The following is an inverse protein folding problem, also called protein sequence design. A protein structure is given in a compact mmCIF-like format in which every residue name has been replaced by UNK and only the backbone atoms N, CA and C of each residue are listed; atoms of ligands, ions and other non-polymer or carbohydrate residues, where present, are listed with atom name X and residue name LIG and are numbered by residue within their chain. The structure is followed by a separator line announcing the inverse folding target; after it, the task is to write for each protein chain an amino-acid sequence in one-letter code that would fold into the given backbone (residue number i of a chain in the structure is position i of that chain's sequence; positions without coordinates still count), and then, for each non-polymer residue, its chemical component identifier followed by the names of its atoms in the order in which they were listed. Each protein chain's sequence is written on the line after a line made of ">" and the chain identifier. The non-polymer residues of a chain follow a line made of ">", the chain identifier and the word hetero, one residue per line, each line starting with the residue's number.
data_IF_881932446123
#
_entry.id   IF_881932446123
#
_cell.length_a   1.000
_cell.length_b   1.000
_cell.length_c   1.000
_cell.angle_alpha   90.00
_cell.angle_beta   90.00
_cell.angle_gamma   90.00
#
_symmetry.space_group_name_H-M   'P 1'
#
loop_
_entity.id
_entity.type
_entity.pdbx_description
1 polymer ?
#
# COMPACT_ATOMS: atom_id res chain seq x y z
N UNK A 1 4.89 18.64 6.79
CA UNK A 1 5.17 18.73 5.74
C UNK A 1 4.13 18.73 4.94
N UNK A 2 3.43 19.73 4.10
CA UNK A 2 2.20 19.36 3.22
C UNK A 2 2.38 18.53 1.75
N UNK A 3 0.94 17.99 1.48
CA UNK A 3 1.60 17.18 0.29
C UNK A 3 2.00 18.24 -0.91
N UNK A 4 1.70 19.95 -0.98
CA UNK A 4 2.15 20.76 -1.53
C UNK A 4 3.65 20.81 -1.72
N UNK A 5 4.59 20.33 -0.65
CA UNK A 5 5.61 20.48 -0.06
C UNK A 5 6.43 18.99 -1.09
N UNK A 6 5.87 18.33 -1.79
CA UNK A 6 6.38 16.99 -2.28
C UNK A 6 7.17 17.45 -3.35
N UNK A 7 8.08 17.25 -4.09
CA UNK A 7 8.93 17.36 -5.39
C UNK A 7 8.23 16.50 -6.14
N UNK A 8 8.17 16.77 -7.14
CA UNK A 8 7.37 15.65 -8.30
C UNK A 8 8.60 15.53 -9.04
N UNK A 9 9.76 14.61 -9.34
CA UNK A 9 10.74 14.61 -10.62
C UNK A 9 10.18 13.69 -11.35
N UNK A 10 11.22 13.26 -12.42
CA UNK A 10 10.66 12.27 -13.51
C UNK A 10 10.42 10.89 -12.95
N UNK A 11 11.06 10.50 -11.80
CA UNK A 11 10.96 8.80 -11.22
C UNK A 11 9.58 9.22 -10.96
N UNK A 12 9.21 10.29 -10.12
CA UNK A 12 7.82 10.07 -9.60
C UNK A 12 6.72 9.91 -10.22
N UNK A 13 6.98 10.98 -11.13
CA UNK A 13 6.07 11.14 -12.99
C UNK A 13 5.75 9.70 -12.96
N UNK A 14 6.95 8.83 -13.31
CA UNK A 14 6.81 7.44 -14.27
C UNK A 14 5.90 6.80 -13.32
N UNK A 15 6.29 6.77 -11.77
CA UNK A 15 5.49 5.87 -10.58
C UNK A 15 4.10 6.09 -10.89
N UNK A 16 3.71 7.79 -10.64
CA UNK A 16 2.26 8.06 -10.83
C UNK A 16 1.77 7.19 -12.40
N UNK A 17 2.39 7.20 -13.26
CA UNK A 17 1.53 6.87 -14.77
C UNK A 17 1.32 5.28 -14.85
N UNK A 18 2.31 4.68 -14.02
CA UNK A 18 1.98 3.54 -13.96
C UNK A 18 1.01 2.74 -12.73
N UNK A 19 0.83 3.39 -11.86
CA UNK A 19 0.03 3.69 -10.93
C UNK A 19 -1.57 3.52 -11.58
N UNK A 20 -1.53 4.86 -12.23
CA UNK A 20 -2.74 5.01 -13.22
C UNK A 20 -3.06 3.93 -13.89
N UNK A 21 -2.22 3.36 -14.72
CA UNK A 21 -2.32 2.36 -15.96
C UNK A 21 -2.72 1.22 -14.60
N UNK A 22 -2.65 1.02 -13.72
CA UNK A 22 -2.60 -0.47 -13.25
C UNK A 22 -4.48 -0.31 -12.42
N UNK A 23 -4.41 0.84 -12.06
CA UNK A 23 -5.63 1.44 -11.66
C UNK A 23 -6.93 1.39 -12.53
N UNK A 24 -6.42 1.69 -13.97
CA UNK A 24 -7.42 1.88 -14.98
C UNK A 24 -7.62 0.17 -15.48
N UNK A 25 -7.04 -0.29 -15.07
CA UNK A 25 -6.58 -1.78 -15.44
C UNK A 25 -7.56 -2.71 -14.48
N UNK A 26 -8.52 -2.43 -13.65
CA UNK A 26 -9.20 -2.85 -12.77
C UNK A 26 -10.38 -1.92 -12.50
N UNK A 27 -11.30 -2.53 -12.22
CA UNK A 27 -12.63 -2.11 -12.79
C UNK A 27 -13.34 -1.44 -11.51
N UNK A 28 -12.87 -1.87 -10.05
CA UNK A 28 -13.27 -1.48 -8.77
C UNK A 28 -12.73 -0.51 -8.28
N UNK A 29 -11.22 -0.10 -9.62
CA UNK A 29 -10.10 0.83 -8.85
C UNK A 29 -10.44 2.45 -9.70
N UNK A 30 -11.20 1.70 -11.02
CA UNK A 30 -10.85 3.18 -12.30
C UNK A 30 -11.84 4.01 -12.00
N UNK A 31 -12.45 4.05 -10.74
CA UNK A 31 -13.89 5.11 -9.97
C UNK A 31 -13.01 6.04 -8.66
N UNK A 32 -11.86 5.72 -8.77
CA UNK A 32 -11.02 6.35 -7.39
C UNK A 32 -10.51 7.55 -8.34
N UNK A 33 -11.09 8.72 -7.60
CA UNK A 33 -10.76 10.21 -8.12
C UNK A 33 -9.21 10.67 -8.17
N UNK A 34 -8.60 11.63 -8.65
CA UNK A 34 -7.15 11.71 -8.41
C UNK A 34 -6.90 11.89 -7.07
N UNK A 35 -7.83 12.86 -6.48
CA UNK A 35 -7.51 13.25 -5.01
C UNK A 35 -7.35 12.05 -4.09
N UNK A 36 -7.38 11.15 -3.99
CA UNK A 36 -7.26 9.44 -3.79
C UNK A 36 -5.60 9.31 -3.90
N UNK A 37 -5.32 9.24 -5.54
CA UNK A 37 -3.70 9.25 -5.90
C UNK A 37 -2.86 10.12 -4.65
N UNK A 38 -3.34 11.60 -5.09
CA UNK A 38 -2.25 12.67 -4.40
C UNK A 38 -2.83 12.43 -3.18
N UNK A 39 -3.70 12.30 -2.21
CA UNK A 39 -3.68 12.31 -0.44
C UNK A 39 -3.51 10.45 0.02
N UNK A 40 -3.71 9.90 -0.95
CA UNK A 40 -3.54 8.52 -0.13
C UNK A 40 -2.50 7.48 -0.62
N UNK A 41 -1.96 7.84 -1.97
CA UNK A 41 -0.69 6.83 -2.31
C UNK A 41 0.72 7.65 -2.03
N UNK A 42 0.46 8.83 -2.91
CA UNK A 42 1.64 9.93 -2.63
C UNK A 42 2.80 9.53 -1.26
N UNK A 43 1.73 10.20 -0.77
CA UNK A 43 3.11 10.04 0.80
C UNK A 43 3.57 9.11 1.02
N UNK A 44 3.04 7.23 0.79
CA UNK A 44 3.88 6.67 1.13
C UNK A 44 4.70 6.34 -0.81
N UNK A 45 4.23 6.91 -1.02
CA UNK A 45 5.46 6.85 -2.14
C UNK A 45 6.37 8.05 -2.43
N UNK A 46 6.39 9.25 -1.34
CA UNK A 46 7.36 9.66 -1.18
C UNK A 46 8.36 9.12 -0.06
N UNK A 47 7.75 8.73 0.71
CA UNK A 47 8.25 7.49 1.89
C UNK A 47 8.58 6.68 1.62
N UNK A 48 9.18 6.28 0.26
CA UNK A 48 9.43 5.09 -1.00
C UNK A 48 8.81 3.60 0.23
N UNK A 49 7.63 3.77 0.97
CA UNK A 49 7.04 2.98 1.40
C UNK A 49 6.03 2.13 0.15
N UNK A 50 6.01 1.97 -0.88
CA UNK A 50 6.06 1.17 -2.07
C UNK A 50 6.51 0.32 -2.87
N UNK A 51 5.64 -0.72 -4.07
CA UNK A 51 6.34 -1.33 -4.49
C UNK A 51 5.37 -1.97 -5.70
N UNK A 52 6.03 -1.28 -7.25
CA UNK A 52 5.16 -1.86 -8.26
C UNK A 52 6.30 -3.38 -8.54
N UNK A 53 5.17 -4.22 -8.72
CA UNK A 53 5.76 -5.35 -9.42
C UNK A 53 5.97 -5.52 -10.93
N UNK A 54 6.50 -6.06 -11.66
CA UNK A 54 6.91 -6.02 -13.02
C UNK A 54 6.80 -7.67 -13.68
N UNK A 55 6.59 -7.58 -14.95
CA UNK A 55 6.77 -8.68 -15.94
C UNK A 55 8.49 -8.47 -16.12
N UNK A 56 9.35 -9.87 -16.16
CA UNK A 56 10.71 -9.96 -16.32
C UNK A 56 11.05 -9.39 -17.33
N UNK A 57 10.11 -9.84 -18.46
CA UNK A 57 10.41 -9.97 -20.69
C UNK A 57 9.94 -8.42 -21.15
N UNK A 58 9.51 -7.74 -19.98
CA UNK A 58 8.51 -6.55 -21.16
C UNK A 58 8.85 -4.98 -20.04
N UNK A 59 9.30 -5.66 -18.93
CA UNK A 59 8.88 -4.05 -17.93
C UNK A 59 7.71 -3.61 -17.34
N UNK A 60 6.68 -4.47 -18.01
CA UNK A 60 5.11 -4.02 -17.92
C UNK A 60 4.76 -4.22 -16.06
N UNK A 61 4.37 -3.20 -15.58
CA UNK A 61 3.74 -3.07 -14.12
C UNK A 61 2.40 -4.24 -14.30
N UNK A 62 2.41 -5.06 -13.23
CA UNK A 62 1.40 -6.06 -13.16
C UNK A 62 0.49 -6.08 -11.58
N UNK A 63 1.54 -5.29 -11.01
CA UNK A 63 0.61 -4.63 -9.20
C UNK A 63 1.46 -3.83 -8.71
N UNK A 64 0.70 -3.43 -7.40
CA UNK A 64 1.43 -2.20 -7.30
C UNK A 64 0.85 -2.22 -5.86
N UNK A 65 1.40 -2.23 -4.35
CA UNK A 65 1.31 -2.19 -3.53
C UNK A 65 1.72 -0.83 -2.45
N UNK A 66 1.41 0.37 -1.78
CA UNK A 66 2.12 1.02 -0.69
C UNK A 66 1.50 0.42 0.72
N UNK A 67 2.44 1.30 1.98
CA UNK A 67 1.65 0.63 2.73
C UNK A 67 2.60 2.05 4.00
N UNK A 68 2.39 1.73 5.18
CA UNK A 68 2.72 3.30 6.33
C UNK A 68 3.09 1.81 7.44
N UNK A 69 4.28 2.31 8.29
CA UNK A 69 4.66 1.73 9.48
C UNK A 69 4.25 3.11 10.74
N UNK A 70 2.84 2.67 11.35
CA UNK A 70 2.27 3.69 12.52
C UNK A 70 3.08 3.29 13.77
N UNK A 71 2.67 4.19 14.39
CA UNK A 71 2.98 4.05 16.13
C UNK A 71 1.93 3.50 17.01
N UNK A 72 1.69 2.97 17.80
CA UNK A 72 0.31 2.28 18.69
C UNK A 72 -0.23 3.40 18.93
N UNK A 73 -0.04 4.51 18.63
CA UNK A 73 -1.12 5.49 18.83
C UNK A 73 -1.52 6.01 17.63
N UNK A 74 -1.10 5.87 16.95
CA UNK A 74 -1.31 6.30 15.60
C UNK A 74 -2.39 5.17 15.16
N UNK A 75 -2.33 3.77 15.04
CA UNK A 75 -2.86 2.93 14.86
C UNK A 75 -4.49 3.05 15.97
N UNK A 76 -3.98 3.15 17.31
CA UNK A 76 -5.74 3.13 17.91
C UNK A 76 -6.40 4.26 17.22
N UNK A 77 -5.66 5.55 17.19
CA UNK A 77 -6.57 6.06 16.24
C UNK A 77 -7.09 6.42 14.77
N UNK A 78 -6.41 5.53 14.26
CA UNK A 78 -6.77 4.57 13.11
C UNK A 78 -7.78 3.87 13.16
N UNK A 79 -8.24 3.11 14.32
CA UNK A 79 -8.98 2.35 14.41
C UNK A 79 -10.49 3.04 14.63
N UNK A 80 -10.23 4.26 15.62
CA UNK A 80 -11.25 5.10 15.96
C UNK A 80 -11.93 5.98 15.11
N UNK A 81 -11.08 6.34 14.01
CA UNK A 81 -11.61 7.41 13.11
C UNK A 81 -11.26 7.31 11.66
N UNK A 82 -11.11 8.32 10.97
CA UNK A 82 -10.61 7.98 9.42
C UNK A 82 -9.19 7.67 8.86
N UNK A 83 -9.08 7.34 8.12
CA UNK A 83 -7.55 7.07 7.19
C UNK A 83 -6.47 7.89 6.92
N UNK A 84 -7.17 9.23 7.43
CA UNK A 84 -6.10 10.44 6.69
C UNK A 84 -5.18 10.89 7.65
N UNK A 85 -4.15 9.79 7.22
CA UNK A 85 -2.62 9.82 7.90
C UNK A 85 -1.67 10.93 7.38
N UNK A 86 -0.97 12.10 8.09
CA UNK A 86 0.14 12.81 7.67
C UNK A 86 1.41 12.05 7.42
N UNK A 87 1.82 12.47 6.64
CA UNK A 87 3.18 12.55 6.15
C UNK A 87 4.09 11.65 7.27
N UNK A 88 3.88 12.26 8.84
CA UNK A 88 5.15 12.48 9.75
C UNK A 88 3.86 10.90 10.64
N UNK A 89 2.99 10.71 10.15
CA UNK A 89 1.88 9.32 11.25
C UNK A 89 2.74 8.18 10.40
N UNK A 90 2.79 8.92 8.89
CA UNK A 90 2.70 7.13 8.40
C UNK A 90 4.23 6.49 8.41
N UNK A 91 5.38 7.03 9.06
CA UNK A 91 6.70 6.72 9.58
C UNK A 91 6.76 6.62 10.91
N UNK A 92 5.48 6.48 12.14
CA UNK A 92 5.97 6.99 13.24
C UNK A 92 6.13 5.59 13.92
N UNK A 93 6.27 4.60 13.29
CA UNK A 93 6.24 3.29 14.14
C UNK A 93 7.03 1.88 13.34
N UNK A 94 6.20 0.51 13.96
CA UNK A 94 6.60 -0.80 13.56
C UNK A 94 5.49 -1.03 12.84
N UNK A 95 4.09 -0.62 13.34
CA UNK A 95 3.07 -1.27 13.18
C UNK A 95 2.87 -1.35 11.17
N UNK A 96 3.01 -2.40 10.85
CA UNK A 96 3.05 -2.34 9.03
C UNK A 96 1.57 -2.66 8.83
N UNK A 97 0.86 -1.52 7.95
CA UNK A 97 -0.52 -1.66 7.31
C UNK A 97 -0.53 -1.37 5.80
N UNK A 98 -0.63 -2.52 4.71
CA UNK A 98 -0.87 -2.02 3.54
C UNK A 98 -2.04 -1.14 3.50
N UNK A 99 -1.98 -0.23 2.81
CA UNK A 99 -2.97 0.34 2.82
C UNK A 99 -3.69 0.79 1.20
N UNK A 100 -2.89 0.12 0.38
CA UNK A 100 -3.35 0.47 -1.14
C UNK A 100 -2.75 -1.17 -1.75
N UNK A 101 -3.68 -2.19 -2.48
CA UNK A 101 -2.74 -3.53 -2.96
C UNK A 101 -3.97 -3.05 -4.44
N UNK A 102 -3.10 -3.92 -5.57
CA UNK A 102 -3.67 -3.62 -6.69
C UNK A 102 -2.58 -4.72 -7.51
N UNK A 103 -3.59 -5.72 -8.40
CA UNK A 103 -2.69 -6.76 -9.34
C UNK A 103 -3.79 -6.98 -10.03
N UNK A 104 -4.49 -6.24 -11.63
CA UNK A 104 -4.73 -6.48 -12.46
C UNK A 104 -5.11 -7.74 -13.29
N UNK A 105 -4.22 -8.07 -13.49
CA UNK A 105 -4.00 -9.56 -14.25
C UNK A 105 -3.50 -10.78 -13.87
N UNK A 106 -4.12 -11.27 -12.34
CA UNK A 106 -4.64 -12.61 -11.64
C UNK A 106 -3.13 -12.44 -10.94
N UNK A 107 -2.07 -11.61 -10.34
CA UNK A 107 -0.99 -12.01 -10.02
C UNK A 107 -1.09 -11.75 -8.51
N UNK A 108 -2.00 -11.13 -7.72
CA UNK A 108 -2.60 -10.81 -7.01
C UNK A 108 -2.14 -11.49 -5.70
N UNK A 109 -2.10 -13.49 -6.02
CA UNK A 109 -1.54 -14.09 -4.90
C UNK A 109 -0.50 -14.43 -4.63
N UNK A 110 0.40 -14.42 -5.67
CA UNK A 110 1.79 -14.00 -6.23
C UNK A 110 2.45 -13.00 -5.23
N UNK A 111 1.93 -11.87 -5.19
CA UNK A 111 2.37 -10.71 -5.16
C UNK A 111 2.00 -10.87 -3.56
N UNK A 112 0.99 -11.22 -3.03
CA UNK A 112 0.62 -11.24 -1.80
C UNK A 112 1.37 -12.32 -0.89
N UNK A 113 2.26 -13.39 -1.81
CA UNK A 113 3.18 -14.15 -0.88
C UNK A 113 4.22 -13.29 -0.92
N UNK A 114 4.57 -12.67 -1.97
CA UNK A 114 6.01 -12.21 -1.73
C UNK A 114 6.29 -10.86 -0.90
N UNK A 115 4.94 -9.81 -0.83
CA UNK A 115 5.31 -9.05 -0.13
C UNK A 115 5.19 -10.05 1.97
N UNK A 116 4.48 -11.28 1.86
CA UNK A 116 4.51 -12.04 3.35
C UNK A 116 6.21 -12.83 3.47
N UNK A 117 6.71 -12.85 2.11
CA UNK A 117 7.89 -13.92 2.49
C UNK A 117 9.09 -13.06 2.10
N UNK A 118 9.16 -12.13 1.60
CA UNK A 118 10.45 -11.80 0.72
C UNK A 118 10.20 -10.35 1.47
N UNK A 119 9.57 -9.30 1.22
CA UNK A 119 9.18 -8.16 1.77
C UNK A 119 9.33 -7.82 3.31
N UNK A 120 8.72 -8.79 3.71
CA UNK A 120 7.84 -8.62 5.37
C UNK A 120 8.04 -10.04 5.43
N UNK A 121 9.12 -10.55 5.73
CA UNK A 121 9.08 -12.58 6.07
C UNK A 121 9.18 -12.44 7.49
N UNK A 122 9.05 -11.10 8.63
CA UNK A 122 8.74 -11.58 9.83
C UNK A 122 7.57 -10.65 10.57
N UNK A 123 7.10 -9.57 9.89
CA UNK A 123 6.23 -8.82 10.55
C UNK A 123 4.70 -9.07 10.12
N UNK A 124 3.53 -8.77 11.20
CA UNK A 124 2.65 -8.91 11.14
C UNK A 124 1.77 -8.51 9.88
N UNK A 125 1.28 -8.51 8.86
CA UNK A 125 0.70 -7.28 8.17
C UNK A 125 -1.08 -7.21 8.25
N UNK A 126 -0.82 -6.18 8.46
CA UNK A 126 -2.81 -5.44 8.62
C UNK A 126 -2.83 -4.64 6.96
N UNK A 127 -4.41 -5.11 6.92
CA UNK A 127 -4.45 -4.53 5.45
C UNK A 127 -5.68 -3.88 5.63
N UNK A 128 -5.86 -2.06 5.26
CA UNK A 128 -6.95 -2.04 5.08
C UNK A 128 -7.52 -1.84 4.10
N UNK A 129 -8.89 -1.94 4.31
CA UNK A 129 -10.11 -2.24 3.56
C UNK A 129 -10.87 -1.08 3.68
N UNK A 130 -10.90 -0.35 2.56
CA UNK A 130 -12.13 1.17 2.50
C UNK A 130 -13.57 1.19 2.31
N UNK A 131 -13.77 1.62 2.91
CA UNK A 131 -15.54 1.89 2.26
C UNK A 131 -16.09 2.37 0.56
N UNK A 132 -17.47 2.14 0.08
CA UNK A 132 -17.25 2.51 -1.07
C UNK A 132 -16.46 3.54 -1.68
N UNK A 133 -17.15 3.89 -1.02
CA UNK A 133 -16.85 6.17 -0.97
C UNK A 133 -15.40 6.44 -0.29
N UNK A 134 -14.63 5.10 -0.14
CA UNK A 134 -13.14 5.33 0.27
C UNK A 134 -12.29 6.48 0.68
N UNK A 135 -13.28 7.19 2.00
CA UNK A 135 -13.18 7.60 2.85
C UNK A 135 -12.60 7.00 4.30
N UNK A 136 -13.53 6.41 4.84
CA UNK A 136 -13.28 5.29 6.08
C UNK A 136 -12.84 3.80 5.42
N UNK A 137 -12.59 3.53 6.69
CA UNK A 137 -12.04 1.96 7.13
C UNK A 137 -13.61 1.03 6.98
N UNK A 138 -13.60 0.76 6.32
CA UNK A 138 -14.72 -0.54 6.37
C UNK A 138 -14.11 -1.97 7.02
N UNK A 139 -13.01 -2.11 6.96
CA UNK A 139 -12.12 -3.32 7.93
C UNK A 139 -10.87 -3.01 7.88
N UNK A 140 -10.71 -3.86 9.07
CA UNK A 140 -8.94 -3.97 9.07
C UNK A 140 -8.97 -5.79 8.64
N UNK A 141 -8.22 -6.09 7.63
CA UNK A 141 -7.65 -7.67 7.44
C UNK A 141 -6.33 -7.71 8.34
N UNK A 142 -6.24 -8.95 9.06
CA UNK A 142 -5.03 -9.25 9.79
C UNK A 142 -4.64 -10.47 8.98
N UNK A 143 -3.36 -10.12 8.21
CA UNK A 143 -2.56 -11.38 7.47
C UNK A 143 -1.67 -11.93 8.17
N UNK A 144 -0.85 -13.17 8.83
CA UNK A 144 -0.59 -13.63 9.65
C UNK A 144 0.44 -14.18 8.79
N UNK A 145 1.39 -13.98 8.67
CA UNK A 145 2.83 -15.03 8.55
C UNK A 145 2.61 -16.15 8.72
N UNK A 146 3.21 -17.21 7.57
CA UNK A 146 2.67 -19.04 7.83
C UNK A 146 4.07 -19.25 8.09
N UNK A 147 5.29 -18.66 8.57
CA UNK A 147 6.53 -19.14 8.95
C UNK A 147 6.20 -19.58 9.94
N UNK A 148 5.79 -20.94 10.34
CA UNK A 148 5.87 -21.83 12.03
C UNK A 148 7.35 -21.34 11.98
N UNK A 149 7.35 -21.22 13.44
CA UNK A 149 8.68 -21.16 14.19
C UNK A 149 8.86 -22.84 14.50
N UNK A 150 9.95 -23.57 14.23
CA UNK A 150 9.97 -24.90 14.60
C UNK A 150 10.05 -26.08 13.33
N UNK A 151 11.13 -26.39 13.07
CA UNK A 151 11.79 -27.61 13.31
C UNK A 151 13.19 -27.46 13.41
N UNK A 152 13.88 -27.30 13.93
CA UNK A 152 15.49 -28.19 14.08
C UNK A 152 15.27 -29.93 14.44
N UNK A 153 15.69 -30.08 13.20
CA UNK A 153 16.71 -31.60 13.35
C UNK A 153 17.25 -32.04 12.26
#
# INVERSE_FOLDING_TARGET
>A
MSISDIAINENMTKILGEIVFLMGSCDNSRKYPISFIINYLLPSIHLNQYRIYRTVKENKPIGFACWAFVSDQVEEQMIKNDINLTIEERKSGENLYILYFIAPFGHAKKISQDLKNNIFPHRMIKGLRLNKDSTKIARIAIYHNRKKVGQNL
#
